data_IF_230842787262
#
_entry.id   IF_230842787262
#
_cell.length_a   1.000
_cell.length_b   1.000
_cell.length_c   1.000
_cell.angle_alpha   90.00
_cell.angle_beta   90.00
_cell.angle_gamma   90.00
#
_symmetry.space_group_name_H-M   'P 1'
#
loop_
_entity.id
_entity.type
_entity.pdbx_description
1 polymer ?
#
# COMPACT_ATOMS: atom_id res chain seq x y z
N UNK A 1 -53.02 11.78 -20.50
CA UNK A 1 -53.72 13.15 -20.18
C UNK A 1 -52.62 14.32 -20.70
N UNK A 2 -52.25 15.09 -21.70
CA UNK A 2 -52.47 16.60 -22.24
C UNK A 2 -51.50 17.07 -22.01
N UNK A 3 -50.26 16.99 -23.06
CA UNK A 3 -49.63 17.81 -23.81
C UNK A 3 -50.27 19.15 -23.87
N UNK A 4 -49.68 20.41 -23.60
CA UNK A 4 -49.29 21.54 -25.19
C UNK A 4 -48.16 21.99 -24.88
N UNK A 5 -47.26 21.48 -26.08
CA UNK A 5 -47.27 22.33 -27.39
C UNK A 5 -47.22 23.79 -27.36
N UNK A 6 -46.48 24.54 -27.83
CA UNK A 6 -46.37 25.96 -28.53
C UNK A 6 -45.08 26.72 -28.65
N UNK A 7 -44.45 27.18 -29.29
CA UNK A 7 -44.67 27.46 -30.49
C UNK A 7 -43.32 29.11 -30.52
N UNK A 8 -42.48 28.95 -31.05
CA UNK A 8 -42.33 29.68 -32.45
C UNK A 8 -41.75 30.87 -32.42
N UNK A 9 -40.96 31.35 -32.96
CA UNK A 9 -40.93 32.69 -33.67
C UNK A 9 -39.29 33.29 -33.60
N UNK A 10 -38.71 34.01 -34.86
CA UNK A 10 -37.84 34.99 -34.89
C UNK A 10 -36.58 35.06 -35.49
N UNK A 11 -36.04 34.61 -36.41
CA UNK A 11 -34.80 35.07 -37.05
C UNK A 11 -35.45 36.41 -38.00
N UNK A 12 -35.08 37.13 -38.49
CA UNK A 12 -33.77 37.90 -38.42
C UNK A 12 -33.50 39.37 -38.45
N UNK A 13 -32.52 39.67 -39.08
CA UNK A 13 -30.83 39.67 -39.98
C UNK A 13 -30.11 40.70 -39.46
N UNK A 14 -29.04 40.04 -39.70
CA UNK A 14 -28.53 40.97 -40.99
C UNK A 14 -27.63 41.76 -40.45
N UNK A 15 -26.35 42.39 -40.20
CA UNK A 15 -25.46 43.25 -40.30
C UNK A 15 -24.04 43.32 -40.11
N UNK A 16 -23.33 42.55 -41.03
CA UNK A 16 -21.84 43.22 -40.67
C UNK A 16 -21.44 44.54 -40.74
N UNK A 17 -20.50 44.83 -39.84
CA UNK A 17 -18.92 46.10 -40.35
C UNK A 17 -18.02 45.00 -40.17
N UNK A 18 -17.28 44.84 -41.77
CA UNK A 18 -15.89 45.04 -41.85
C UNK A 18 -15.71 45.18 -40.54
N UNK A 19 -14.91 44.39 -39.81
CA UNK A 19 -13.61 44.84 -39.22
C UNK A 19 -12.24 44.85 -39.57
N UNK A 20 -11.22 45.90 -39.97
CA UNK A 20 -10.19 45.67 -40.00
C UNK A 20 -9.34 44.37 -39.37
N UNK A 21 -8.51 43.68 -40.32
CA UNK A 21 -7.35 42.59 -39.92
C UNK A 21 -6.89 43.07 -38.63
N UNK A 22 -6.71 42.49 -37.58
CA UNK A 22 -5.75 43.69 -36.43
C UNK A 22 -4.74 42.62 -36.31
N UNK A 23 -3.63 43.56 -37.19
CA UNK A 23 -2.13 43.22 -37.28
C UNK A 23 -1.81 43.97 -35.78
N UNK A 24 -2.32 42.77 -34.90
CA UNK A 24 -1.22 43.16 -33.21
C UNK A 24 0.25 42.45 -33.75
N UNK A 25 0.60 42.98 -34.07
CA UNK A 25 2.21 42.84 -33.69
C UNK A 25 2.63 41.70 -32.54
N UNK A 26 3.05 39.80 -33.12
CA UNK A 26 3.55 39.30 -32.14
C UNK A 26 4.58 39.82 -31.24
N UNK A 27 3.99 39.54 -30.24
CA UNK A 27 5.18 40.15 -28.84
C UNK A 27 7.10 39.16 -29.82
N UNK A 28 7.56 39.88 -29.88
CA UNK A 28 8.96 39.95 -29.88
C UNK A 28 9.80 38.70 -29.13
N UNK A 29 9.83 37.56 -29.77
CA UNK A 29 10.47 35.96 -28.81
C UNK A 29 11.50 36.64 -28.36
N UNK A 30 11.84 36.81 -27.23
CA UNK A 30 12.87 36.97 -25.97
C UNK A 30 14.11 35.62 -27.23
N UNK A 31 15.56 36.61 -27.43
CA UNK A 31 16.51 36.31 -27.62
C UNK A 31 16.88 34.63 -27.12
N UNK A 32 16.35 34.46 -26.27
CA UNK A 32 16.43 33.11 -25.03
C UNK A 32 15.73 32.03 -25.84
N UNK A 33 14.68 32.28 -26.41
CA UNK A 33 13.96 31.31 -26.49
C UNK A 33 14.27 31.01 -28.11
N UNK A 34 14.14 31.65 -28.90
CA UNK A 34 14.81 31.90 -30.44
C UNK A 34 16.32 30.63 -30.33
N UNK A 35 17.03 30.97 -29.12
CA UNK A 35 18.09 30.07 -29.10
C UNK A 35 18.11 28.66 -28.77
N UNK A 36 16.77 28.41 -27.86
CA UNK A 36 16.41 27.16 -28.24
C UNK A 36 16.01 25.97 -28.81
N UNK A 37 15.34 27.18 -30.05
CA UNK A 37 14.85 26.89 -30.67
C UNK A 37 15.42 26.41 -31.98
N UNK A 38 16.76 27.31 -32.36
CA UNK A 38 17.51 26.80 -33.13
C UNK A 38 18.47 25.60 -32.83
N UNK A 39 18.55 25.73 -31.68
CA UNK A 39 19.47 24.27 -31.23
C UNK A 39 18.59 22.91 -31.58
N UNK A 40 17.54 22.81 -31.30
CA UNK A 40 16.43 21.84 -31.49
C UNK A 40 16.73 21.50 -33.26
N UNK A 41 16.29 22.73 -33.98
CA UNK A 41 16.57 22.67 -35.30
C UNK A 41 17.49 22.05 -35.92
N UNK A 42 18.89 22.63 -35.49
CA UNK A 42 20.46 22.09 -35.57
C UNK A 42 20.16 20.18 -35.22
N UNK A 43 20.00 19.72 -34.16
CA UNK A 43 20.01 18.32 -33.95
C UNK A 43 18.60 17.64 -34.84
N UNK A 44 17.81 18.49 -34.71
CA UNK A 44 16.59 17.49 -35.99
C UNK A 44 17.17 17.07 -37.40
N UNK A 45 17.90 18.16 -37.59
CA UNK A 45 19.07 18.20 -39.06
C UNK A 45 20.15 17.54 -39.07
N UNK A 46 20.62 17.51 -37.73
CA UNK A 46 22.13 16.27 -37.61
C UNK A 46 20.68 14.96 -37.80
N UNK A 47 20.25 14.43 -37.40
CA UNK A 47 19.96 13.04 -36.95
C UNK A 47 19.08 12.62 -38.78
N UNK A 48 18.49 13.72 -39.46
CA UNK A 48 18.42 13.50 -40.23
C UNK A 48 19.23 12.98 -41.30
N UNK A 49 20.08 13.88 -41.39
CA UNK A 49 21.27 13.92 -42.65
C UNK A 49 22.27 11.96 -42.24
N UNK A 50 22.10 11.98 -41.01
CA UNK A 50 22.26 10.51 -40.72
C UNK A 50 21.37 9.32 -41.35
N UNK A 51 20.37 9.59 -41.49
CA UNK A 51 19.10 8.31 -42.05
C UNK A 51 19.60 8.38 -43.17
N UNK A 52 19.53 9.50 -43.99
CA UNK A 52 19.65 9.50 -45.56
C UNK A 52 20.59 9.23 -46.09
N UNK A 53 22.27 8.75 -45.26
CA UNK A 53 23.09 8.59 -45.94
C UNK A 53 22.98 6.14 -45.59
N UNK A 54 21.98 5.63 -44.84
CA UNK A 54 21.54 4.38 -44.31
C UNK A 54 21.13 4.07 -45.40
N UNK A 55 22.03 2.84 -45.81
CA UNK A 55 21.24 1.80 -47.24
C UNK A 55 19.75 1.56 -46.81
N UNK A 56 19.12 1.52 -48.29
CA UNK A 56 17.58 0.93 -47.91
C UNK A 56 17.64 -0.40 -47.17
N UNK A 57 18.60 -1.18 -47.16
CA UNK A 57 18.13 -2.72 -46.42
C UNK A 57 18.30 -2.53 -45.52
N UNK A 58 19.49 -1.45 -44.78
CA UNK A 58 19.78 -1.65 -43.25
C UNK A 58 18.37 -0.93 -42.80
N UNK A 59 17.70 0.50 -43.10
CA UNK A 59 16.60 0.90 -42.67
C UNK A 59 15.55 0.03 -42.55
N UNK A 60 15.30 -1.06 -43.58
CA UNK A 60 14.03 -2.51 -43.75
C UNK A 60 14.36 -2.56 -42.03
N UNK A 61 15.57 -3.57 -42.17
CA UNK A 61 16.12 -3.75 -40.94
C UNK A 61 16.24 -3.47 -39.80
N UNK A 62 15.97 -2.43 -39.68
CA UNK A 62 16.28 -1.39 -38.38
C UNK A 62 14.25 -1.46 -38.01
N UNK A 63 13.59 -1.08 -39.07
CA UNK A 63 11.93 -1.00 -38.69
C UNK A 63 12.05 -2.31 -38.03
N UNK A 64 11.94 -3.19 -38.85
CA UNK A 64 11.92 -4.51 -38.46
C UNK A 64 12.44 -5.13 -36.94
N UNK A 65 13.28 -4.88 -36.53
CA UNK A 65 13.73 -4.88 -35.39
C UNK A 65 13.12 -3.83 -34.04
N UNK A 66 12.86 -2.55 -34.78
CA UNK A 66 12.25 -1.67 -34.16
C UNK A 66 10.44 -2.39 -33.53
N UNK A 67 10.05 -2.80 -34.61
CA UNK A 67 8.61 -3.23 -34.97
C UNK A 67 9.00 -4.72 -33.56
N UNK A 68 10.18 -5.34 -33.70
CA UNK A 68 9.55 -6.26 -32.82
C UNK A 68 9.99 -5.90 -30.95
N UNK A 69 10.85 -5.18 -31.01
CA UNK A 69 10.96 -4.87 -29.79
C UNK A 69 9.84 -3.94 -29.15
N UNK A 70 8.88 -2.95 -29.99
CA UNK A 70 7.93 -3.05 -29.68
C UNK A 70 6.63 -3.63 -29.30
N UNK A 71 6.63 -4.66 -29.82
CA UNK A 71 5.78 -5.91 -29.80
C UNK A 71 6.22 -6.51 -28.15
N UNK A 72 7.26 -6.97 -28.12
CA UNK A 72 8.03 -7.81 -27.02
C UNK A 72 7.86 -7.42 -25.62
N UNK A 73 7.91 -5.46 -25.84
CA UNK A 73 7.98 -5.07 -25.09
C UNK A 73 6.02 -4.41 -24.16
N UNK A 74 5.60 -4.32 -25.23
CA UNK A 74 3.86 -4.37 -24.75
C UNK A 74 3.30 -6.07 -24.64
N UNK A 75 3.88 -6.78 -24.98
CA UNK A 75 3.79 -8.14 -24.82
C UNK A 75 4.07 -8.40 -22.67
N UNK A 76 5.36 -7.87 -22.54
CA UNK A 76 6.43 -8.41 -21.33
C UNK A 76 5.13 -7.42 -20.44
N UNK A 77 4.87 -6.13 -20.96
CA UNK A 77 3.97 -5.16 -20.10
C UNK A 77 2.44 -5.74 -19.85
N UNK A 78 2.01 -6.25 -20.48
CA UNK A 78 0.77 -7.06 -20.15
C UNK A 78 0.91 -8.44 -19.64
N UNK A 79 1.27 -9.29 -19.61
CA UNK A 79 2.02 -10.45 -18.64
C UNK A 79 2.05 -9.66 -17.17
N UNK A 80 3.00 -9.02 -16.84
CA UNK A 80 3.18 -8.25 -15.97
C UNK A 80 1.80 -7.92 -15.20
N UNK A 81 1.10 -7.06 -15.56
CA UNK A 81 0.17 -6.40 -14.84
C UNK A 81 -0.86 -7.61 -15.21
N UNK A 82 -1.34 -8.65 -15.75
CA UNK A 82 -2.08 -9.20 -15.41
C UNK A 82 -1.89 -10.54 -14.75
N UNK A 83 -0.20 -10.67 -13.78
CA UNK A 83 -0.23 -11.77 -13.44
C UNK A 83 -0.33 -10.99 -11.95
N UNK A 84 0.27 -9.67 -11.91
CA UNK A 84 0.01 -8.50 -10.87
C UNK A 84 -1.66 -8.93 -10.32
N UNK A 85 -2.89 -8.35 -10.99
CA UNK A 85 -3.84 -8.61 -10.98
C UNK A 85 -3.90 -9.72 -10.17
N UNK A 86 -3.88 -10.67 -10.97
CA UNK A 86 -4.47 -12.48 -11.07
C UNK A 86 -3.30 -12.87 -8.80
N UNK A 87 -2.55 -12.42 -9.04
CA UNK A 87 -1.75 -12.56 -7.21
C UNK A 87 -2.88 -11.80 -6.35
N UNK A 88 -2.70 -10.70 -6.48
CA UNK A 88 -3.86 -9.75 -5.75
C UNK A 88 -5.42 -9.97 -5.32
N UNK A 89 -6.11 -10.42 -6.65
CA UNK A 89 -7.36 -11.02 -6.56
C UNK A 89 -6.99 -12.85 -5.64
N UNK A 90 -6.08 -13.61 -6.21
CA UNK A 90 -5.82 -14.93 -5.88
C UNK A 90 -5.62 -14.41 -3.92
N UNK A 91 -4.91 -13.43 -3.80
CA UNK A 91 -4.56 -13.34 -2.08
C UNK A 91 -6.27 -12.95 -1.36
N UNK A 92 -6.54 -12.16 -2.01
CA UNK A 92 -8.05 -11.52 -1.51
C UNK A 92 -8.97 -12.56 -1.36
N UNK A 93 -9.15 -13.19 -2.58
CA UNK A 93 -9.96 -14.16 -2.09
C UNK A 93 -9.47 -15.56 -1.10
N UNK A 94 -8.31 -15.66 -1.48
CA UNK A 94 -7.54 -16.43 0.18
C UNK A 94 -8.53 -15.91 1.42
N UNK A 95 -7.78 -14.65 1.48
CA UNK A 95 -8.17 -13.54 2.76
C UNK A 95 -9.84 -13.64 3.53
N UNK A 96 -10.56 -13.78 2.06
CA UNK A 96 -12.12 -13.41 2.67
C UNK A 96 -12.16 -14.79 3.00
N UNK A 97 -11.90 -16.41 2.35
CA UNK A 97 -12.21 -17.43 2.65
C UNK A 97 -11.59 -17.75 4.33
N UNK A 98 -10.72 -17.47 4.30
CA UNK A 98 -9.67 -17.18 6.06
C UNK A 98 -10.84 -16.69 7.14
N UNK A 99 -11.33 -15.78 6.63
CA UNK A 99 -11.71 -14.48 7.57
C UNK A 99 -13.02 -14.82 8.70
N UNK A 100 -13.66 -15.95 8.16
CA UNK A 100 -14.66 -16.59 8.54
C UNK A 100 -14.06 -17.63 10.00
N UNK A 101 -12.97 -18.02 9.45
CA UNK A 101 -12.42 -19.14 10.86
C UNK A 101 -11.94 -18.28 11.66
N UNK A 102 -11.60 -17.21 10.98
CA UNK A 102 -10.44 -16.50 12.32
C UNK A 102 -11.40 -15.82 12.88
N UNK A 103 -12.60 -14.88 12.57
CA UNK A 103 -14.04 -14.30 13.25
C UNK A 103 -14.33 -15.47 13.71
N UNK A 104 -14.74 -16.79 13.97
CA UNK A 104 -15.30 -17.99 14.68
C UNK A 104 -14.45 -18.47 15.68
N UNK A 105 -13.05 -18.22 15.49
CA UNK A 105 -11.96 -18.72 16.04
C UNK A 105 -11.46 -17.27 17.54
N UNK A 106 -12.06 -15.98 17.21
CA UNK A 106 -11.27 -15.17 17.58
C UNK A 106 -11.08 -15.47 19.37
N UNK A 107 -11.82 -16.16 19.99
CA UNK A 107 -11.78 -15.86 21.46
C UNK A 107 -10.95 -16.95 21.84
N UNK A 108 -10.46 -17.79 21.03
CA UNK A 108 -9.57 -19.17 20.73
C UNK A 108 -8.16 -18.46 20.98
N UNK A 109 -7.98 -17.47 19.63
CA UNK A 109 -6.75 -17.25 19.28
C UNK A 109 -6.37 -15.64 20.14
N UNK A 110 -7.47 -14.76 20.43
CA UNK A 110 -6.83 -13.77 21.46
C UNK A 110 -6.23 -14.58 22.73
N UNK A 111 -6.63 -15.20 23.47
CA UNK A 111 -6.11 -15.96 24.80
C UNK A 111 -4.67 -16.70 24.38
N UNK A 112 -4.63 -17.38 23.18
CA UNK A 112 -3.71 -18.12 23.13
C UNK A 112 -2.52 -17.35 23.14
N UNK A 113 -0.98 -17.58 23.14
CA UNK A 113 0.49 -16.75 23.11
C UNK A 113 0.64 -17.82 21.74
N UNK A 114 -0.33 -18.38 20.37
CA UNK A 114 -0.11 -19.47 19.91
C UNK A 114 0.75 -19.15 18.68
N UNK A 115 1.65 -19.72 18.76
CA UNK A 115 3.04 -20.19 17.41
C UNK A 115 1.85 -20.59 16.38
N UNK A 116 0.70 -19.27 15.62
CA UNK A 116 0.54 -19.34 14.62
C UNK A 116 1.23 -20.02 13.82
N UNK A 117 1.05 -20.40 12.04
CA UNK A 117 1.77 -20.47 10.99
C UNK A 117 2.52 -18.98 10.64
N UNK A 118 3.85 -19.14 10.71
CA UNK A 118 4.80 -17.77 10.26
C UNK A 118 4.17 -16.96 9.16
N UNK A 119 3.26 -17.43 8.83
CA UNK A 119 3.39 -16.42 7.39
C UNK A 119 2.16 -15.22 7.63
N UNK A 120 1.21 -15.50 8.83
CA UNK A 120 0.25 -14.79 8.65
C UNK A 120 0.04 -13.73 9.89
N UNK A 121 -0.86 -12.58 9.33
CA UNK A 121 -1.00 -11.43 10.24
C UNK A 121 -2.08 -11.22 11.04
N UNK A 122 -2.41 -11.40 12.28
CA UNK A 122 -3.57 -10.91 12.85
C UNK A 122 -3.44 -9.82 14.32
N UNK A 123 -4.07 -8.66 13.91
CA UNK A 123 -4.69 -8.08 14.88
C UNK A 123 -5.97 -7.42 15.54
N UNK A 124 -6.33 -7.69 16.62
CA UNK A 124 -7.95 -7.51 17.12
C UNK A 124 -8.07 -5.89 17.51
N UNK A 125 -8.47 -4.96 16.90
CA UNK A 125 -9.08 -3.57 17.87
C UNK A 125 -10.47 -3.65 18.30
N UNK A 126 -10.58 -3.99 19.39
CA UNK A 126 -11.73 -3.83 19.98
C UNK A 126 -12.51 -2.43 19.76
N UNK A 127 -13.63 -2.32 19.76
CA UNK A 127 -14.23 -1.12 19.72
C UNK A 127 -15.69 -0.76 20.48
N UNK A 128 -15.82 -2.04 21.15
CA UNK A 128 -17.16 -1.61 22.42
C UNK A 128 -16.73 -1.32 23.37
N UNK A 129 -15.37 -0.66 23.51
CA UNK A 129 -15.14 0.64 24.88
C UNK A 129 -14.32 -0.62 25.62
N UNK A 130 -13.68 -1.82 25.32
CA UNK A 130 -12.63 -2.26 26.38
C UNK A 130 -11.46 -1.86 25.92
N UNK A 131 -10.97 -1.64 27.33
CA UNK A 131 -9.61 -1.00 27.67
C UNK A 131 -8.61 -1.54 28.00
N UNK A 132 -7.36 -1.52 27.73
CA UNK A 132 -6.47 -2.12 28.40
C UNK A 132 -6.14 -1.24 29.84
N UNK A 133 -4.74 -2.24 30.45
CA UNK A 133 -4.56 -1.48 31.81
C UNK A 133 -4.44 0.16 32.03
N UNK A 134 -3.60 0.49 30.98
CA UNK A 134 -3.48 2.03 30.80
C UNK A 134 -4.60 2.79 30.47
N UNK A 135 -6.00 2.20 30.25
CA UNK A 135 -7.30 3.09 29.58
C UNK A 135 -7.44 2.89 28.35
N UNK A 136 -6.35 2.71 28.07
CA UNK A 136 -6.32 3.18 26.18
C UNK A 136 -7.46 1.86 25.43
N UNK A 137 -7.82 1.80 24.60
CA UNK A 137 -8.30 0.95 23.44
C UNK A 137 -7.57 -0.20 23.69
N UNK A 138 -8.34 -1.55 24.11
CA UNK A 138 -7.31 -2.70 23.93
C UNK A 138 -7.07 -3.31 22.51
N UNK A 139 -5.87 -3.22 22.12
CA UNK A 139 -5.58 -3.51 21.00
C UNK A 139 -4.50 -5.82 21.37
N UNK A 140 -4.94 -6.33 20.52
CA UNK A 140 -4.35 -7.34 21.04
C UNK A 140 -3.89 -8.30 19.34
N UNK A 141 -2.52 -8.60 19.12
CA UNK A 141 -1.85 -8.96 18.24
C UNK A 141 -1.30 -10.69 18.23
N UNK A 142 -2.58 -11.42 17.91
CA UNK A 142 -1.77 -12.83 18.54
C UNK A 142 -1.24 -13.41 17.35
N UNK A 143 -1.31 -13.25 16.16
CA UNK A 143 0.00 -13.57 15.17
C UNK A 143 0.61 -12.74 14.46
N UNK A 144 2.26 -12.86 14.50
CA UNK A 144 3.06 -11.74 13.68
C UNK A 144 3.86 -13.12 13.05
N UNK A 145 4.19 -12.41 11.65
CA UNK A 145 4.87 -13.31 11.19
C UNK A 145 6.44 -12.88 11.72
N UNK A 146 7.16 -14.34 12.18
CA UNK A 146 8.46 -14.16 12.84
C UNK A 146 9.37 -14.93 11.64
N UNK A 147 10.59 -14.00 11.56
CA UNK A 147 11.36 -13.99 10.57
C UNK A 147 12.98 -14.49 11.41
N UNK A 148 14.24 -14.77 10.75
CA UNK A 148 15.31 -14.72 11.41
C UNK A 148 15.74 -13.85 12.71
N UNK A 149 16.30 -14.02 13.56
CA UNK A 149 16.99 -13.09 14.72
C UNK A 149 15.50 -12.70 15.66
N UNK A 150 14.41 -13.38 15.41
CA UNK A 150 13.29 -12.78 16.23
C UNK A 150 12.62 -11.31 15.51
N UNK A 151 13.40 -11.09 14.35
CA UNK A 151 12.74 -10.38 13.12
C UNK A 151 11.28 -10.71 12.80
N UNK A 152 10.14 -9.54 13.16
CA UNK A 152 8.75 -9.86 12.57
C UNK A 152 8.58 -8.48 11.82
N UNK A 153 7.63 -8.71 10.87
CA UNK A 153 6.78 -7.72 9.91
C UNK A 153 5.67 -7.04 10.90
N UNK A 154 5.26 -6.10 11.25
CA UNK A 154 4.21 -5.66 11.39
C UNK A 154 3.52 -4.21 10.31
N UNK A 155 2.85 -4.80 10.12
CA UNK A 155 2.15 -4.07 9.04
C UNK A 155 1.28 -2.22 9.67
N UNK A 156 1.57 -1.22 8.63
CA UNK A 156 0.91 0.28 9.22
C UNK A 156 -0.24 0.28 8.95
N UNK A 157 -1.28 -0.13 10.43
CA UNK A 157 -2.80 -0.18 10.35
C UNK A 157 -3.18 1.29 10.94
N UNK A 158 -4.56 1.74 10.49
CA UNK A 158 -5.36 2.68 10.86
C UNK A 158 -4.87 3.12 12.81
N UNK A 159 -5.05 4.29 12.92
CA UNK A 159 -5.07 4.06 14.71
C UNK A 159 -6.91 3.97 14.80
N UNK A 160 -6.63 3.17 15.82
CA UNK A 160 -7.82 2.80 16.91
C UNK A 160 -9.02 3.73 16.42
N UNK A 161 -10.20 3.44 15.77
CA UNK A 161 -11.25 4.67 15.53
C UNK A 161 -11.20 4.92 14.30
N UNK A 162 -10.17 5.35 13.58
CA UNK A 162 -10.16 5.86 12.05
C UNK A 162 -9.69 5.05 11.20
N UNK A 163 -10.97 4.91 10.74
CA UNK A 163 -11.45 4.18 9.61
C UNK A 163 -10.98 4.90 7.78
N UNK A 164 -11.12 6.15 7.97
CA UNK A 164 -11.36 6.66 6.95
C UNK A 164 -10.10 6.42 5.85
N UNK A 165 -10.90 6.15 4.79
CA UNK A 165 -10.25 5.57 3.57
C UNK A 165 -10.11 3.96 3.78
N UNK A 166 -10.92 3.55 4.68
CA UNK A 166 -10.96 1.88 5.10
C UNK A 166 -12.01 1.30 4.50
N UNK A 167 -12.51 0.42 3.65
CA UNK A 167 -13.59 -0.09 3.78
C UNK A 167 -14.00 -1.57 4.05
N UNK A 168 -14.21 -2.14 5.16
CA UNK A 168 -14.61 -3.28 5.96
C UNK A 168 -15.14 -4.07 4.73
N UNK A 169 -14.02 -5.51 4.83
CA UNK A 169 -14.44 -6.69 4.32
C UNK A 169 -13.99 -6.04 2.52
N UNK A 170 -13.13 -5.26 2.42
CA UNK A 170 -12.42 -4.87 1.56
C UNK A 170 -10.72 -5.40 1.92
N UNK A 171 -10.07 -5.94 0.87
CA UNK A 171 -9.07 -6.02 1.18
C UNK A 171 -7.49 -4.72 0.68
N UNK A 172 -6.87 -4.06 1.47
CA UNK A 172 -6.00 -3.62 1.10
C UNK A 172 -4.64 -3.19 1.58
N UNK A 173 -4.10 -2.72 0.60
CA UNK A 173 -2.48 -3.16 0.40
C UNK A 173 -1.81 -1.75 1.72
N UNK A 174 -1.04 -1.82 2.82
CA UNK A 174 -0.31 -1.30 3.55
C UNK A 174 1.11 -1.77 3.61
N UNK A 175 1.97 -0.78 3.70
CA UNK A 175 3.38 -1.08 4.26
C UNK A 175 3.93 -1.52 5.55
N UNK A 176 4.64 -2.32 6.09
CA UNK A 176 5.27 -2.77 7.00
C UNK A 176 6.35 -1.94 7.45
N UNK A 177 6.22 -2.55 8.81
CA UNK A 177 7.88 -2.25 9.78
C UNK A 177 8.40 -3.29 10.17
N UNK A 178 9.69 -3.27 10.06
CA UNK A 178 10.51 -4.56 10.54
C UNK A 178 10.44 -3.97 12.23
N UNK A 179 10.58 -4.47 12.98
CA UNK A 179 10.36 -4.43 14.72
C UNK A 179 11.14 -5.87 14.33
N UNK A 180 11.87 -5.82 16.25
CA UNK A 180 12.83 -7.15 16.80
C UNK A 180 11.97 -7.66 18.25
N UNK A 181 11.56 -8.93 17.76
CA UNK A 181 11.64 -9.10 19.10
C UNK A 181 12.49 -9.40 20.46
N UNK A 182 12.40 -8.66 21.33
CA UNK A 182 13.70 -8.97 23.07
C UNK A 182 12.84 -9.44 23.98
N UNK A 183 13.44 -9.65 24.45
CA UNK A 183 13.57 -10.51 25.72
C UNK A 183 13.55 -9.49 26.96
N UNK A 184 12.92 -8.82 27.81
CA UNK A 184 13.22 -7.95 28.89
C UNK A 184 12.93 -9.02 30.19
N UNK A 185 14.32 -9.35 30.70
CA UNK A 185 14.03 -9.66 32.21
C UNK A 185 13.57 -9.00 33.06
N UNK A 186 12.79 -8.63 33.64
CA UNK A 186 12.44 -7.70 34.68
C UNK A 186 13.24 -8.09 36.21
N UNK A 187 14.17 -7.58 36.52
CA UNK A 187 14.57 -7.95 38.20
C UNK A 187 13.61 -7.08 38.82
N UNK A 188 12.92 -7.91 39.58
CA UNK A 188 12.00 -7.50 40.69
C UNK A 188 13.00 -6.89 41.53
N UNK A 189 14.16 -5.94 41.27
CA UNK A 189 14.43 -5.18 42.67
C UNK A 189 13.48 -4.62 43.77
N UNK A 190 13.04 -5.30 44.50
CA UNK A 190 12.17 -5.03 45.78
C UNK A 190 11.85 -6.32 46.48
N UNK A 191 13.22 -7.13 47.02
CA UNK A 191 12.69 -7.88 48.11
C UNK A 191 13.83 -7.28 48.97
N UNK A 192 13.15 -6.13 49.92
CA UNK A 192 13.30 -5.88 51.48
C UNK A 192 13.68 -7.34 52.01
N UNK A 193 14.72 -7.66 52.90
CA UNK A 193 15.29 -8.64 53.43
C UNK A 193 14.35 -9.25 54.37
N UNK A 194 13.48 -10.07 54.37
CA UNK A 194 12.80 -10.91 55.26
C UNK A 194 13.49 -12.16 54.87
N UNK A 195 14.23 -12.63 56.49
CA UNK A 195 15.58 -13.39 56.43
C UNK A 195 14.89 -15.16 57.00
N UNK A 196 13.52 -14.76 56.94
CA UNK A 196 12.91 -16.22 57.58
C UNK A 196 11.64 -17.45 56.72
N UNK A 197 11.76 -17.39 55.61
CA UNK A 197 11.04 -18.31 54.55
C UNK A 197 11.78 -18.34 53.55
N UNK A 198 12.58 -19.54 53.42
CA UNK A 198 13.31 -20.42 52.64
C UNK A 198 12.55 -21.05 51.51
N UNK A 199 12.16 -19.97 50.50
CA UNK A 199 10.89 -20.42 49.77
C UNK A 199 11.06 -19.50 48.37
N UNK A 200 12.14 -18.74 47.84
CA UNK A 200 12.38 -17.73 46.86
C UNK A 200 11.63 -18.62 45.40
N UNK A 201 10.76 -18.22 45.18
CA UNK A 201 10.60 -18.47 43.64
C UNK A 201 10.49 -17.20 43.43
N UNK A 202 11.29 -16.66 42.50
CA UNK A 202 11.37 -15.36 42.15
C UNK A 202 11.24 -16.03 40.68
N UNK A 203 9.66 -15.54 40.23
CA UNK A 203 9.32 -15.64 39.47
C UNK A 203 9.95 -14.57 38.17
N UNK A 204 10.76 -15.05 37.67
CA UNK A 204 11.64 -13.63 36.83
C UNK A 204 9.93 -13.52 35.30
N UNK A 205 9.76 -13.00 35.24
CA UNK A 205 8.83 -12.28 34.58
C UNK A 205 9.23 -11.64 33.12
N UNK A 206 9.35 -12.81 32.14
CA UNK A 206 9.81 -12.60 31.41
C UNK A 206 8.62 -11.65 30.31
N UNK A 207 9.44 -10.35 29.76
CA UNK A 207 8.30 -9.83 28.69
C UNK A 207 9.09 -10.00 27.41
N UNK A 208 8.33 -10.26 26.58
CA UNK A 208 8.75 -10.07 25.06
C UNK A 208 8.13 -8.49 24.66
N UNK A 209 9.07 -7.55 24.22
CA UNK A 209 9.28 -5.94 23.57
C UNK A 209 9.31 -6.20 22.51
N UNK A 210 8.38 -5.66 21.19
CA UNK A 210 9.28 -4.88 20.04
C UNK A 210 9.60 -3.98 20.19
N UNK A 211 11.02 -3.85 19.63
CA UNK A 211 11.92 -3.32 19.56
C UNK A 211 12.44 -2.85 18.14
N UNK A 212 13.16 -1.81 18.00
CA UNK A 212 13.74 -1.50 16.24
C UNK A 212 14.66 -2.70 16.75
N UNK A 213 14.89 -3.17 15.05
CA UNK A 213 16.15 -4.12 15.19
C UNK A 213 17.18 -3.20 15.62
N UNK A 214 18.21 -4.50 16.26
CA UNK A 214 19.54 -3.92 16.33
C UNK A 214 20.29 -4.07 15.09
N UNK A 215 21.48 -3.08 14.90
CA UNK A 215 22.57 -3.02 13.77
C UNK A 215 22.98 -4.38 13.65
N UNK A 216 23.01 -5.35 14.35
CA UNK A 216 23.61 -6.83 13.89
C UNK A 216 22.62 -7.90 13.68
N UNK A 217 21.43 -7.13 13.26
CA UNK A 217 20.26 -8.01 13.12
C UNK A 217 20.25 -8.29 11.52
N UNK A 218 19.60 -9.89 11.17
CA UNK A 218 19.78 -9.66 9.72
C UNK A 218 19.46 -8.88 8.93
N UNK A 219 20.24 -8.58 7.71
CA UNK A 219 19.73 -7.28 6.86
C UNK A 219 18.74 -7.96 6.06
N UNK A 220 18.91 -9.33 5.77
CA UNK A 220 17.41 -9.57 4.18
C UNK A 220 16.40 -10.07 5.33
N UNK A 221 16.23 -10.20 6.33
CA UNK A 221 14.88 -10.57 7.73
C UNK A 221 14.55 -9.18 7.18
N UNK A 222 15.36 -7.89 7.63
CA UNK A 222 14.14 -6.62 8.04
C UNK A 222 14.09 -6.50 6.73
N UNK A 223 15.02 -6.54 5.55
CA UNK A 223 14.53 -6.36 4.05
C UNK A 223 12.84 -6.97 3.93
N UNK A 224 13.29 -8.60 4.06
CA UNK A 224 11.57 -8.86 3.50
C UNK A 224 10.48 -8.44 5.03
N UNK A 225 10.98 -8.17 5.95
CA UNK A 225 9.66 -7.75 6.93
C UNK A 225 9.13 -6.17 6.75
N UNK A 226 9.98 -5.24 5.86
CA UNK A 226 9.06 -4.13 5.70
C UNK A 226 8.71 -4.66 3.99
N UNK A 227 8.40 -5.73 3.76
CA UNK A 227 7.51 -5.98 2.40
C UNK A 227 6.03 -4.78 2.45
N UNK A 228 5.39 -4.82 1.38
CA UNK A 228 4.08 -4.36 1.63
C UNK A 228 2.74 -5.79 2.29
N UNK A 229 1.95 -5.14 3.35
CA UNK A 229 1.31 -6.12 3.37
C UNK A 229 -0.57 -5.99 2.60
N UNK A 230 -0.80 -7.03 2.17
CA UNK A 230 -2.31 -7.61 1.99
C UNK A 230 -3.21 -7.77 3.22
N UNK A 231 -3.80 -6.66 3.05
CA UNK A 231 -4.64 -6.55 4.81
C UNK A 231 -6.34 -6.95 4.37
N UNK A 232 -6.88 -7.49 4.97
CA UNK A 232 -8.34 -7.81 5.47
C UNK A 232 -9.15 -7.12 6.40
N UNK A 233 -9.37 -5.89 6.47
CA UNK A 233 -10.93 -5.52 7.87
C UNK A 233 -11.70 -6.30 7.63
N UNK A 234 -12.20 -6.78 9.14
CA UNK A 234 -13.35 -7.43 9.57
C UNK A 234 -13.93 -6.83 10.18
N UNK A 235 -15.26 -6.78 10.58
CA UNK A 235 -15.79 -6.81 11.43
C UNK A 235 -16.29 -8.05 12.51
N UNK A 236 -15.69 -8.19 13.94
CA UNK A 236 -16.40 -9.04 14.56
C UNK A 236 -17.61 -8.90 15.23
N UNK A 237 -18.44 -9.34 15.40
CA UNK A 237 -19.72 -9.22 16.04
C UNK A 237 -20.04 -10.17 17.14
N UNK A 238 -20.65 -9.99 18.63
CA UNK A 238 -21.07 -10.87 19.40
C UNK A 238 -22.70 -9.95 19.95
N UNK A 239 -23.22 -10.90 19.98
CA UNK A 239 -24.65 -10.48 19.78
C UNK A 239 -25.63 -9.79 19.31
N UNK A 240 -24.89 -9.46 17.74
CA UNK A 240 -25.49 -8.46 17.00
C UNK A 240 -25.09 -7.33 17.14
N UNK A 241 -23.62 -6.91 18.06
CA UNK A 241 -23.48 -5.87 17.99
C UNK A 241 -21.81 -5.84 17.56
N UNK A 242 -21.08 -4.53 17.10
CA UNK A 242 -19.96 -4.63 16.38
C UNK A 242 -19.04 -4.35 17.82
N UNK A 243 -17.96 -5.74 18.43
CA UNK A 243 -17.37 -5.93 19.35
C UNK A 243 -15.55 -5.44 18.55
N UNK A 244 -15.18 -6.03 18.01
CA UNK A 244 -13.83 -5.54 17.53
C UNK A 244 -14.01 -5.36 15.63
N UNK A 245 -12.55 -4.58 15.18
CA UNK A 245 -12.18 -4.61 13.82
C UNK A 245 -10.83 -5.84 14.24
N UNK A 246 -11.16 -7.21 12.89
CA UNK A 246 -10.12 -7.90 12.90
C UNK A 246 -9.38 -7.82 11.35
N UNK A 247 -7.81 -7.21 11.98
CA UNK A 247 -6.61 -6.99 10.59
C UNK A 247 -6.58 -8.13 10.30
N UNK A 248 -6.45 -8.74 9.16
CA UNK A 248 -6.26 -10.48 8.46
C UNK A 248 -5.15 -9.93 7.51
N UNK A 249 -3.69 -10.34 7.68
CA UNK A 249 -2.86 -10.31 6.67
C UNK A 249 -2.25 -11.42 5.85
#
# INVERSE_FOLDING_TARGET
>A
MSIPDKQSGGVPPSSTPNAAPNTNPMPAMSPFAAHFQEQRERKKNMLMRHIDRISLSSKLVACTIAVLLIGVSVISFSIRALVNNYMLQKTDTQLSSQSQLVVNNIDLLSKNDSSGPNSYFLQIQYTDGTKDKEGNPLVVTPLMPQMQDGIVSVPILPTYGDTNGITLGQAFTTQAVAKQIITVQSDSADSQNDPANGNSNSSDTITKVLANPTANANHAAIVTARAPWRILPVTFQQNGKDRAVVYIG
#
